data_IF_380875762048
#
_entry.id   IF_380875762048
#
_cell.length_a   1.000
_cell.length_b   1.000
_cell.length_c   1.000
_cell.angle_alpha   90.00
_cell.angle_beta   90.00
_cell.angle_gamma   90.00
#
_symmetry.space_group_name_H-M   'P 1'
#
loop_
_entity.id
_entity.type
_entity.pdbx_description
1 polymer ?
#
# COMPACT_ATOMS: atom_id res chain seq x y z
N UNK A 1 -25.47 -27.44 -8.90
CA UNK A 1 -25.34 -26.99 -7.88
C UNK A 1 -25.11 -25.53 -7.48
N UNK A 2 -25.82 -25.24 -7.07
CA UNK A 2 -26.00 -23.67 -6.46
C UNK A 2 -24.23 -23.45 -5.33
N UNK A 3 -22.94 -22.46 -6.43
CA UNK A 3 -22.10 -22.19 -5.43
C UNK A 3 -22.67 -21.41 -4.57
N UNK A 4 -22.81 -21.39 -3.39
CA UNK A 4 -23.21 -20.33 -2.17
C UNK A 4 -22.46 -18.77 -2.58
N UNK A 5 -22.48 -18.00 -3.08
CA UNK A 5 -21.96 -16.66 -3.08
C UNK A 5 -21.23 -16.14 -1.51
N UNK A 6 -20.16 -16.59 -1.54
CA UNK A 6 -19.69 -16.08 -0.05
C UNK A 6 -19.32 -14.63 0.03
N UNK A 7 -20.31 -13.88 -0.31
CA UNK A 7 -20.12 -12.30 0.15
C UNK A 7 -20.15 -12.21 1.56
N UNK A 8 -19.25 -11.78 1.95
CA UNK A 8 -18.96 -11.35 3.44
C UNK A 8 -20.07 -10.10 3.77
N UNK A 9 -20.48 -10.65 4.85
CA UNK A 9 -21.82 -9.65 5.59
C UNK A 9 -21.11 -7.87 5.76
N UNK A 10 -22.08 -7.36 5.10
CA UNK A 10 -21.49 -5.59 4.93
C UNK A 10 -20.76 -5.49 6.04
N UNK A 11 -21.47 -5.65 7.61
CA UNK A 11 -20.50 -4.77 8.53
C UNK A 11 -19.54 -5.51 8.65
N UNK A 12 -18.95 -6.84 8.37
CA UNK A 12 -17.37 -7.61 8.15
C UNK A 12 -16.59 -6.55 7.61
N UNK A 13 -16.97 -6.23 6.24
CA UNK A 13 -16.39 -5.46 5.09
C UNK A 13 -16.11 -4.28 5.53
N UNK A 14 -16.84 -3.38 6.39
CA UNK A 14 -16.68 -2.07 7.07
C UNK A 14 -15.88 -2.10 7.84
N UNK A 15 -15.83 -3.42 9.04
CA UNK A 15 -15.32 -3.41 9.87
C UNK A 15 -13.96 -3.75 9.58
N UNK A 16 -13.61 -4.31 8.57
CA UNK A 16 -12.15 -4.88 8.01
C UNK A 16 -11.80 -3.69 7.30
N UNK A 17 -12.30 -2.83 6.53
CA UNK A 17 -11.68 -1.63 5.85
C UNK A 17 -11.68 -0.53 7.02
N UNK A 18 -12.44 -0.22 8.13
CA UNK A 18 -11.84 0.25 9.09
C UNK A 18 -10.62 -0.20 10.14
N UNK A 19 -10.16 -1.24 9.89
CA UNK A 19 -9.12 -1.60 10.62
C UNK A 19 -8.05 -1.59 9.59
N UNK A 20 -7.95 -1.69 8.26
CA UNK A 20 -6.56 -1.58 7.65
C UNK A 20 -6.69 -0.60 7.18
N UNK A 21 -7.44 0.72 7.18
CA UNK A 21 -7.74 1.75 7.24
C UNK A 21 -6.66 2.68 8.24
N UNK A 22 -6.79 2.16 9.68
CA UNK A 22 -6.23 2.89 10.70
C UNK A 22 -4.65 2.07 10.59
N UNK A 23 -4.42 0.43 10.06
CA UNK A 23 -3.10 0.28 9.61
C UNK A 23 -1.88 0.99 8.72
N UNK A 24 -2.76 1.52 7.85
CA UNK A 24 -2.22 2.34 6.39
C UNK A 24 -1.68 4.02 7.18
N UNK A 25 -2.82 4.34 8.06
CA UNK A 25 -2.40 5.57 8.72
C UNK A 25 -1.40 5.71 9.85
N UNK A 26 -1.30 4.72 10.62
CA UNK A 26 -0.50 4.31 12.20
C UNK A 26 0.96 4.20 11.04
N UNK A 27 0.72 3.30 10.20
CA UNK A 27 2.57 2.94 9.55
C UNK A 27 2.62 4.08 8.45
N UNK A 28 2.10 4.81 7.96
CA UNK A 28 2.21 6.30 7.17
C UNK A 28 2.66 7.44 8.48
N UNK A 29 2.25 7.23 9.51
CA UNK A 29 2.64 8.33 10.27
C UNK A 29 3.85 8.07 10.83
N UNK A 30 4.49 6.98 11.09
CA UNK A 30 6.06 6.24 11.41
C UNK A 30 6.91 6.61 10.42
N UNK A 31 6.45 6.03 9.48
CA UNK A 31 7.88 6.12 7.96
C UNK A 31 7.92 7.81 8.27
N UNK A 32 6.86 8.74 8.07
CA UNK A 32 7.18 10.01 8.19
C UNK A 32 7.56 10.62 9.31
N UNK A 33 7.56 9.90 10.42
CA UNK A 33 7.92 10.44 11.66
C UNK A 33 9.11 10.48 12.25
N UNK A 34 9.86 9.47 10.98
CA UNK A 34 11.03 7.96 11.15
C UNK A 34 12.31 9.57 10.91
N UNK A 35 13.11 9.33 11.87
CA UNK A 35 14.25 10.33 11.60
C UNK A 35 15.54 9.71 10.75
N UNK A 36 15.89 10.66 9.94
CA UNK A 36 16.86 10.06 8.77
C UNK A 36 18.10 9.01 9.14
N UNK A 37 18.43 8.75 10.21
CA UNK A 37 19.29 8.20 10.99
C UNK A 37 19.36 7.11 11.88
N UNK A 38 17.78 6.95 12.19
CA UNK A 38 17.14 5.78 12.62
C UNK A 38 17.41 4.73 12.18
N UNK A 39 17.28 3.26 12.88
CA UNK A 39 18.04 2.59 12.43
C UNK A 39 16.96 1.81 11.14
N UNK A 40 17.71 1.29 9.82
CA UNK A 40 17.28 0.72 8.81
C UNK A 40 16.36 -0.46 8.91
N UNK A 41 16.63 -1.44 10.18
CA UNK A 41 15.75 -2.47 10.97
C UNK A 41 14.67 -2.12 11.18
N UNK A 42 14.36 -0.95 12.18
CA UNK A 42 13.34 -0.55 12.54
C UNK A 42 12.14 -0.15 11.46
N UNK A 43 12.73 0.91 10.18
CA UNK A 43 12.63 1.16 9.16
C UNK A 43 11.53 0.09 8.02
N UNK A 44 12.38 -0.58 8.02
CA UNK A 44 12.10 -1.76 7.29
C UNK A 44 11.00 -2.26 7.33
N UNK A 45 10.88 -2.48 8.92
CA UNK A 45 9.14 -2.86 10.20
C UNK A 45 8.22 -2.49 9.27
N UNK A 46 8.44 -1.04 9.65
CA UNK A 46 7.13 -0.10 9.74
C UNK A 46 6.71 -0.14 8.00
N UNK A 47 7.75 -0.37 7.43
CA UNK A 47 7.44 -0.08 5.92
C UNK A 47 7.09 -2.01 5.29
N UNK A 48 7.54 -2.67 6.08
CA UNK A 48 6.81 -3.70 5.54
C UNK A 48 5.12 -4.37 6.09
N UNK A 49 4.97 -3.89 7.76
CA UNK A 49 3.72 -3.16 7.89
C UNK A 49 2.72 -2.73 7.29
N UNK A 50 3.29 -1.08 6.65
CA UNK A 50 2.68 -0.81 6.17
C UNK A 50 1.93 -1.67 3.92
N UNK A 51 3.10 -2.13 3.72
CA UNK A 51 2.32 -3.12 2.46
C UNK A 51 1.74 -3.84 2.92
N UNK A 52 1.68 -4.61 3.64
CA UNK A 52 0.66 -5.71 4.31
C UNK A 52 -0.67 -5.18 4.85
N UNK A 53 -0.58 -3.94 5.22
CA UNK A 53 -2.25 -2.79 5.56
C UNK A 53 -2.55 -2.26 4.41
N UNK A 54 -2.01 -2.15 3.54
CA UNK A 54 -1.89 -1.42 2.14
C UNK A 54 -2.87 -2.34 1.31
N UNK A 55 -2.15 -3.29 1.05
CA UNK A 55 -3.29 -4.71 0.24
C UNK A 55 -4.27 -5.56 0.93
N UNK A 56 -4.44 -5.26 2.42
CA UNK A 56 -5.12 -5.65 2.85
C UNK A 56 -6.24 -4.41 2.82
N UNK A 57 -6.25 -3.29 2.77
CA UNK A 57 -6.68 -2.47 2.72
C UNK A 57 -7.71 -2.64 1.15
N UNK A 58 -6.82 -2.50 -0.35
CA UNK A 58 -7.08 -2.77 -1.25
C UNK A 58 -7.98 -3.98 -1.57
N UNK A 59 -7.63 -4.95 -1.16
CA UNK A 59 -8.57 -6.34 -1.15
C UNK A 59 -9.60 -6.29 -0.64
N UNK A 60 -10.14 -5.36 0.94
CA UNK A 60 -11.26 -5.22 1.46
C UNK A 60 -11.94 -4.74 0.60
N UNK A 61 -11.51 -3.56 0.34
CA UNK A 61 -12.18 -2.39 -0.67
C UNK A 61 -12.62 -2.97 -1.70
N UNK A 62 -12.00 -3.96 -2.29
CA UNK A 62 -12.67 -4.62 -3.75
C UNK A 62 -13.83 -5.75 -3.17
N UNK A 63 -14.06 -5.89 -2.05
CA UNK A 63 -15.06 -6.48 -1.72
C UNK A 63 -16.58 -5.94 -1.01
N UNK A 64 -15.81 -4.38 -1.19
CA UNK A 64 -17.45 -3.37 -0.99
C UNK A 64 -18.17 -3.36 -2.27
N UNK A 65 -19.58 -3.33 -2.25
CA UNK A 65 -20.44 -3.27 -3.33
C UNK A 65 -21.12 -1.64 -3.19
N UNK A 66 -19.67 -1.09 -4.21
CA UNK A 66 -20.03 0.43 -4.66
C UNK A 66 -21.76 1.07 -5.29
N UNK A 67 -22.67 0.16 -5.07
CA UNK A 67 -23.80 0.76 -5.29
C UNK A 67 -24.93 1.16 -4.50
N UNK A 68 -24.20 0.72 -3.40
CA UNK A 68 -24.90 1.22 -1.82
C UNK A 68 -24.26 1.74 -0.65
N UNK A 69 -23.11 2.60 -1.33
CA UNK A 69 -21.95 3.06 -0.29
C UNK A 69 -21.98 4.65 -0.68
N UNK A 70 -22.08 5.52 0.14
CA UNK A 70 -22.02 7.00 -0.68
C UNK A 70 -20.72 7.54 -0.83
N UNK A 71 -19.61 7.18 -0.47
CA UNK A 71 -18.26 6.98 -0.44
C UNK A 71 -17.57 5.71 -1.22
N UNK A 72 -18.33 5.98 -2.46
CA UNK A 72 -18.11 4.96 -3.41
C UNK A 72 -16.79 5.61 -4.37
N UNK A 73 -17.25 6.63 -4.54
CA UNK A 73 -16.13 8.05 -5.15
C UNK A 73 -14.75 7.76 -4.66
N UNK A 74 -14.22 7.93 -2.85
CA UNK A 74 -13.06 7.71 -2.81
C UNK A 74 -12.99 6.31 -2.44
N UNK A 75 -13.46 5.27 -2.65
CA UNK A 75 -12.87 3.96 -2.63
C UNK A 75 -12.18 3.40 -3.93
N UNK A 76 -12.85 3.65 -5.00
CA UNK A 76 -12.13 3.96 -6.60
C UNK A 76 -11.30 4.77 -6.57
N UNK A 77 -10.75 6.78 -5.97
CA UNK A 77 -10.19 6.75 -6.05
C UNK A 77 -8.48 6.18 -5.45
N UNK A 78 -8.83 5.51 -4.07
CA UNK A 78 -8.17 4.65 -3.41
C UNK A 78 -7.21 2.92 -4.48
N UNK A 79 -8.16 2.99 -5.16
CA UNK A 79 -8.12 1.88 -5.42
C UNK A 79 -7.30 1.95 -6.88
N UNK A 80 -7.42 3.37 -7.64
CA UNK A 80 -6.97 3.39 -8.83
C UNK A 80 -5.44 3.72 -8.05
N UNK A 81 -5.20 4.91 -7.21
CA UNK A 81 -4.41 5.72 -7.16
C UNK A 81 -2.56 4.97 -6.41
N UNK A 82 -3.41 3.98 -5.45
CA UNK A 82 -2.86 2.72 -4.37
C UNK A 82 -2.78 1.44 -5.20
N UNK A 83 -3.15 1.17 -6.93
CA UNK A 83 -3.17 -0.21 -7.28
C UNK A 83 -2.15 -1.13 -7.12
N UNK A 84 -0.88 -0.89 -6.81
CA UNK A 84 0.27 -1.00 -7.02
C UNK A 84 0.61 -1.43 -5.38
N UNK A 85 -0.33 -1.40 -4.37
CA UNK A 85 -0.19 -2.23 -3.02
C UNK A 85 -0.30 -3.46 -2.98
N UNK A 86 -1.03 -4.01 -3.97
CA UNK A 86 -1.12 -5.16 -4.41
C UNK A 86 0.16 -5.93 -4.53
N UNK A 87 1.21 -5.21 -5.79
CA UNK A 87 2.22 -5.64 -6.15
C UNK A 87 3.22 -5.59 -5.16
N UNK A 88 3.53 -4.91 -4.57
CA UNK A 88 4.43 -4.86 -3.71
C UNK A 88 4.40 -5.45 -2.44
N UNK A 89 2.82 -5.72 -1.88
CA UNK A 89 2.48 -6.49 -1.01
C UNK A 89 3.02 -8.12 -1.00
N UNK A 90 2.96 -8.64 -2.44
CA UNK A 90 3.09 -10.08 -3.14
C UNK A 90 4.25 -10.09 -2.77
N UNK A 91 5.14 -9.21 -3.60
CA UNK A 91 6.73 -9.40 -3.42
C UNK A 91 7.37 -8.93 -2.16
N UNK A 92 6.80 -8.60 -0.80
CA UNK A 92 6.95 -8.51 0.38
C UNK A 92 6.76 -9.43 0.96
N UNK A 93 5.64 -10.08 0.86
CA UNK A 93 5.38 -11.88 1.54
C UNK A 93 5.94 -12.58 0.55
N UNK A 94 6.39 -12.57 -0.66
CA UNK A 94 7.54 -14.06 -1.31
C UNK A 94 8.90 -13.32 -1.64
N UNK A 95 9.77 -11.92 -0.78
CA UNK A 95 11.09 -11.55 -1.30
C UNK A 95 12.00 -12.41 -1.10
N UNK A 96 12.01 -13.30 -0.32
CA UNK A 96 13.25 -15.03 -0.77
C UNK A 96 13.13 -15.26 -2.09
N UNK A 97 11.48 -15.44 -2.63
CA UNK A 97 11.56 -15.98 -3.94
C UNK A 97 11.98 -15.35 -5.03
N UNK A 98 11.40 -13.91 -4.68
CA UNK A 98 12.60 -13.18 -5.91
C UNK A 98 13.69 -12.81 -5.92
N UNK A 99 14.46 -12.75 -4.51
CA UNK A 99 15.74 -12.50 -4.32
C UNK A 99 16.43 -13.51 -5.02
N UNK A 100 15.74 -14.79 -5.26
CA UNK A 100 16.51 -16.37 -5.68
C UNK A 100 15.68 -16.48 -7.00
N UNK A 101 15.26 -15.44 -7.83
CA UNK A 101 14.89 -15.46 -9.22
C UNK A 101 13.58 -16.03 -9.54
N UNK A 102 12.41 -16.54 -8.34
CA UNK A 102 11.59 -17.13 -8.82
C UNK A 102 10.27 -16.67 -8.62
N UNK A 103 10.10 -15.50 -8.31
CA UNK A 103 8.83 -14.37 -7.96
C UNK A 103 8.19 -14.54 -9.19
N UNK A 104 6.92 -14.57 -9.08
CA UNK A 104 6.09 -14.64 -10.35
C UNK A 104 6.32 -13.74 -11.56
N UNK A 105 6.61 -12.49 -10.76
CA UNK A 105 6.48 -11.11 -11.57
C UNK A 105 8.13 -10.55 -11.32
N UNK A 106 8.86 -11.53 -11.68
CA UNK A 106 10.46 -11.15 -11.49
C UNK A 106 10.81 -10.15 -12.12
N UNK A 107 10.77 -9.87 -13.48
CA UNK A 107 10.88 -8.38 -14.12
C UNK A 107 10.29 -7.16 -13.39
N UNK A 108 9.53 -7.33 -12.30
CA UNK A 108 9.21 -5.92 -11.59
C UNK A 108 9.66 -5.70 -10.13
N UNK A 109 10.49 -6.99 -9.68
CA UNK A 109 11.05 -6.70 -8.51
C UNK A 109 11.86 -5.23 -8.37
N UNK A 110 13.26 -5.31 -9.53
CA UNK A 110 13.51 -4.33 -9.23
C UNK A 110 13.16 -2.56 -10.46
N UNK A 111 13.06 -1.60 -10.25
CA UNK A 111 12.65 -0.75 -10.94
C UNK A 111 13.17 0.16 -11.09
N UNK A 112 13.37 0.84 -12.61
CA UNK A 112 13.98 1.76 -12.91
C UNK A 112 13.11 3.61 -12.74
N UNK A 113 13.21 4.18 -11.52
CA UNK A 113 12.09 5.26 -11.35
C UNK A 113 12.82 6.53 -11.67
N UNK A 114 12.21 7.82 -11.56
CA UNK A 114 12.92 8.93 -11.90
C UNK A 114 12.25 9.92 -10.67
N UNK A 115 13.16 10.71 -10.30
CA UNK A 115 12.78 11.52 -9.03
C UNK A 115 13.35 12.79 -9.19
N UNK A 116 13.05 13.72 -8.52
CA UNK A 116 13.39 15.07 -8.15
C UNK A 116 13.40 15.97 -9.45
N UNK A 117 11.84 16.11 -9.74
CA UNK A 117 11.36 16.24 -11.16
C UNK A 117 12.05 16.10 -12.33
N UNK A 118 12.26 14.36 -12.55
CA UNK A 118 13.09 13.31 -13.26
C UNK A 118 14.41 14.21 -13.61
N UNK A 119 14.95 15.02 -12.72
CA UNK A 119 16.65 15.34 -12.60
C UNK A 119 17.78 14.18 -12.60
N UNK A 120 16.94 13.40 -11.72
CA UNK A 120 17.32 11.90 -10.80
C UNK A 120 17.16 10.75 -11.90
N UNK A 121 17.72 9.65 -12.37
CA UNK A 121 16.87 8.29 -12.53
C UNK A 121 18.10 7.24 -11.59
N UNK A 122 17.30 6.85 -10.78
CA UNK A 122 17.57 5.37 -9.62
C UNK A 122 17.14 4.00 -10.71
N UNK A 123 18.12 3.39 -10.36
CA UNK A 123 17.98 1.91 -10.76
C UNK A 123 17.98 0.62 -9.73
N UNK A 124 17.54 -0.42 -10.14
CA UNK A 124 17.82 -1.44 -9.05
C UNK A 124 16.88 -1.36 -8.30
N UNK A 125 16.37 -0.68 -8.35
CA UNK A 125 15.21 0.10 -6.79
C UNK A 125 14.15 -1.14 -6.61
N UNK A 126 14.66 -1.94 -5.63
CA UNK A 126 13.49 -3.17 -4.82
C UNK A 126 12.43 -2.83 -4.35
N UNK A 127 11.62 -3.79 -3.79
CA UNK A 127 10.50 -3.14 -3.21
C UNK A 127 10.22 -2.59 -1.93
N UNK A 128 11.28 -3.76 -1.18
CA UNK A 128 11.24 -3.14 0.11
C UNK A 128 12.00 -1.58 0.67
N UNK A 129 12.61 -0.49 -0.11
CA UNK A 129 12.69 0.28 -0.30
C UNK A 129 12.54 1.10 -0.12
N UNK A 130 12.65 2.28 1.62
CA UNK A 130 11.88 3.47 1.11
C UNK A 130 12.87 4.37 0.71
N UNK A 131 12.15 4.88 -0.17
CA UNK A 131 12.75 6.62 -1.01
C UNK A 131 12.42 7.52 -0.59
N UNK A 132 13.42 8.32 0.67
CA UNK A 132 13.21 9.45 0.85
C UNK A 132 13.67 10.46 -0.63
N UNK A 133 13.18 11.42 -0.76
CA UNK A 133 12.98 12.58 -1.76
C UNK A 133 12.72 14.31 -1.66
N UNK A 134 13.16 15.28 -2.77
CA UNK A 134 12.43 16.63 -2.29
C UNK A 134 11.18 16.51 -2.68
N UNK A 135 10.43 15.09 -2.86
CA UNK A 135 9.04 15.03 -3.56
C UNK A 135 8.36 14.91 -2.42
N UNK A 136 8.89 13.99 -1.59
CA UNK A 136 8.44 13.21 -0.46
C UNK A 136 8.87 11.49 -0.33
N UNK A 137 8.13 10.42 0.14
CA UNK A 137 8.59 9.29 0.54
C UNK A 137 8.04 8.13 0.35
N UNK A 138 8.73 7.12 -0.31
CA UNK A 138 7.96 6.48 -1.31
C UNK A 138 8.42 4.94 -0.67
N UNK A 139 7.83 3.87 -1.11
CA UNK A 139 7.63 2.27 -1.00
C UNK A 139 8.11 2.12 -2.25
N UNK A 140 9.30 1.15 -2.32
CA UNK A 140 9.71 0.57 -4.00
C UNK A 140 10.04 1.47 -4.95
N UNK A 141 10.02 3.26 -4.31
CA UNK A 141 9.44 4.07 -5.31
C UNK A 141 8.37 4.24 -6.23
N UNK A 142 7.67 3.39 -6.19
CA UNK A 142 6.21 3.12 -6.29
C UNK A 142 4.62 3.58 -5.81
N UNK A 143 4.69 4.21 -4.47
CA UNK A 143 3.94 4.09 -3.86
C UNK A 143 4.26 5.55 -2.58
N UNK A 144 3.92 6.42 -2.82
CA UNK A 144 3.94 7.68 -2.24
C UNK A 144 3.07 7.07 -0.76
N UNK A 145 4.07 7.40 0.50
CA UNK A 145 3.37 7.26 1.80
C UNK A 145 2.21 8.54 2.66
N UNK A 146 2.65 9.83 1.62
CA UNK A 146 1.91 10.79 1.84
C UNK A 146 0.70 10.70 1.17
N UNK A 147 0.22 10.40 0.21
CA UNK A 147 -0.71 10.22 -0.71
C UNK A 147 -1.61 8.99 -0.12
N UNK A 148 -1.05 7.98 0.43
CA UNK A 148 -1.46 6.69 0.78
C UNK A 148 -1.95 7.55 2.34
N UNK A 149 -1.62 8.01 3.29
CA UNK A 149 -2.35 8.41 4.62
C UNK A 149 -3.27 9.45 4.17
N UNK A 150 -3.60 10.61 3.22
CA UNK A 150 -4.09 11.42 2.78
C UNK A 150 -5.55 10.58 2.70
N UNK A 151 -5.25 10.27 1.62
CA UNK A 151 -6.04 9.27 0.91
C UNK A 151 -7.40 7.83 1.82
N UNK A 152 -6.46 7.62 2.74
CA UNK A 152 -6.96 6.74 3.84
C UNK A 152 -7.01 7.46 5.04
N UNK A 153 -6.99 8.90 5.11
CA UNK A 153 -7.61 9.51 6.35
C UNK A 153 -9.01 10.16 5.79
N UNK A 154 -9.03 10.54 4.48
CA UNK A 154 -10.23 11.11 4.22
C UNK A 154 -11.38 9.98 4.22
N UNK A 155 -11.07 8.88 3.41
CA UNK A 155 -11.53 7.75 3.72
C UNK A 155 -12.37 7.39 5.01
N UNK A 156 -11.76 6.82 5.93
CA UNK A 156 -11.95 6.99 7.69
C UNK A 156 -12.71 7.94 7.95
N UNK A 157 -12.85 9.15 7.39
CA UNK A 157 -13.66 10.18 7.88
C UNK A 157 -15.04 10.09 7.38
N UNK A 158 -15.04 9.47 5.80
CA UNK A 158 -16.58 9.35 5.22
C UNK A 158 -17.11 7.79 5.73
N UNK A 159 -16.26 7.22 6.59
CA UNK A 159 -16.71 5.68 6.89
C UNK A 159 -16.71 5.65 8.42
N UNK A 160 -16.75 6.64 9.34
CA UNK A 160 -16.98 6.92 11.02
C UNK A 160 -18.38 7.33 10.70
#
# INVERSE_FOLDING_TARGET
MTLANNMHPPHLIKSRTIKWLNGVILQSNRILSAPTDESANRIGCDAHFFAISLGSLLYWLSKTDLASVSYSAEIKDIQNQLAEGKNIRDMLEHDGDYIIGRGRNQGDYEITTKVNNGFTEIKGLAPFTLLRTNEGVSLGGRISIELSLNLATKLLQKMS
#
